data_IF_886121873962
#
_entry.id   IF_886121873962
#
_cell.length_a   1.000
_cell.length_b   1.000
_cell.length_c   1.000
_cell.angle_alpha   90.00
_cell.angle_beta   90.00
_cell.angle_gamma   90.00
#
_symmetry.space_group_name_H-M   'P 1'
#
loop_
_entity.id
_entity.type
_entity.pdbx_description
1 polymer ?
#
# COMPACT_ATOMS: atom_id res chain seq x y z
N UNK A 1 8.16 -7.39 23.18
CA UNK A 1 8.60 -6.74 22.05
C UNK A 1 8.68 -7.96 20.78
N UNK A 2 7.42 -8.60 20.41
CA UNK A 2 7.55 -9.42 19.24
C UNK A 2 7.35 -8.89 17.96
N UNK A 3 7.74 -8.50 17.13
CA UNK A 3 8.27 -8.16 15.41
C UNK A 3 7.61 -9.57 14.56
N UNK A 4 6.70 -9.77 14.74
CA UNK A 4 6.56 -11.05 14.17
C UNK A 4 5.07 -10.73 12.73
N UNK A 5 4.35 -9.69 13.24
CA UNK A 5 3.66 -9.94 12.41
C UNK A 5 3.36 -8.11 11.60
N UNK A 6 4.50 -7.81 11.41
CA UNK A 6 4.80 -6.21 10.04
C UNK A 6 5.57 -6.75 9.28
N UNK A 7 5.16 -6.24 7.84
CA UNK A 7 5.60 -6.51 6.89
C UNK A 7 5.85 -5.09 6.03
N UNK A 8 6.78 -4.58 5.08
CA UNK A 8 7.04 -3.26 4.64
C UNK A 8 7.05 -2.92 3.30
N UNK A 9 6.14 -2.12 3.30
CA UNK A 9 6.13 -1.77 1.69
C UNK A 9 6.74 -0.99 1.00
N UNK A 10 7.11 -1.99 -0.38
CA UNK A 10 8.29 -1.41 -0.90
C UNK A 10 7.98 -0.16 -1.59
N UNK A 11 6.75 0.28 -1.90
CA UNK A 11 6.38 1.31 -2.53
C UNK A 11 6.52 3.07 -1.79
N UNK A 12 5.92 2.84 -0.13
CA UNK A 12 6.06 4.11 0.78
C UNK A 12 6.89 4.04 1.81
N UNK A 13 7.48 2.30 2.15
CA UNK A 13 8.41 2.22 3.12
C UNK A 13 7.72 2.01 4.30
N UNK A 14 6.50 1.92 4.53
CA UNK A 14 6.11 1.73 5.74
C UNK A 14 5.64 0.32 6.04
N UNK A 15 5.88 0.56 7.64
CA UNK A 15 5.22 -0.70 7.91
C UNK A 15 4.17 -1.46 8.41
N UNK A 16 3.10 -2.16 7.61
CA UNK A 16 1.70 -2.73 7.81
C UNK A 16 1.64 -4.04 8.64
N UNK A 17 0.52 -4.38 8.87
CA UNK A 17 0.26 -5.07 8.99
C UNK A 17 -1.09 -5.98 8.35
N UNK A 18 -1.35 -7.60 8.60
CA UNK A 18 -1.73 -7.92 7.71
C UNK A 18 -3.19 -8.51 8.83
N UNK A 19 -4.64 -8.50 8.14
CA UNK A 19 -5.67 -8.84 8.81
C UNK A 19 -5.40 -10.74 9.53
N UNK A 20 -5.69 -11.43 10.65
CA UNK A 20 -5.79 -12.31 10.51
C UNK A 20 -5.99 -13.48 9.85
N UNK A 21 -6.87 -13.47 8.52
CA UNK A 21 -7.33 -14.37 7.66
C UNK A 21 -6.03 -14.20 6.51
N UNK A 22 -5.41 -13.02 6.31
CA UNK A 22 -4.50 -13.24 5.76
C UNK A 22 -3.47 -13.42 6.20
N UNK A 23 -3.23 -13.39 7.05
CA UNK A 23 -1.88 -13.70 8.16
C UNK A 23 -1.69 -15.27 7.69
N UNK A 24 -3.22 -15.83 8.02
CA UNK A 24 -2.80 -17.16 8.53
C UNK A 24 -2.88 -17.94 6.42
N UNK A 25 -3.64 -17.19 5.80
CA UNK A 25 -3.17 -17.90 4.80
C UNK A 25 -1.56 -17.84 3.87
N UNK A 26 -0.76 -16.18 4.29
CA UNK A 26 0.44 -16.39 4.61
C UNK A 26 1.18 -17.99 5.32
N UNK A 27 0.75 -17.89 6.55
CA UNK A 27 1.24 -18.80 7.32
C UNK A 27 1.21 -20.41 6.84
N UNK A 28 -0.06 -20.10 6.06
CA UNK A 28 -0.02 -21.58 5.18
C UNK A 28 0.94 -21.77 3.82
N UNK A 29 1.53 -20.88 3.28
CA UNK A 29 1.99 -20.96 1.92
C UNK A 29 1.20 -20.55 0.75
N UNK A 30 -0.05 -20.07 1.26
CA UNK A 30 -1.00 -19.73 0.19
C UNK A 30 -1.24 -18.13 -0.35
N UNK A 31 -0.37 -17.58 0.40
CA UNK A 31 -0.55 -16.16 0.23
C UNK A 31 1.34 -15.76 -0.18
N UNK A 32 2.08 -15.23 -0.81
CA UNK A 32 2.91 -14.65 -0.89
C UNK A 32 3.54 -13.61 0.28
N UNK A 33 4.94 -13.32 0.40
CA UNK A 33 4.91 -12.44 1.07
C UNK A 33 4.66 -10.78 0.49
N UNK A 34 3.62 -10.19 1.27
CA UNK A 34 3.18 -8.82 0.47
C UNK A 34 3.82 -7.72 0.73
N UNK A 35 4.79 -7.31 -0.64
CA UNK A 35 5.37 -5.83 -0.54
C UNK A 35 4.62 -4.66 -0.22
N UNK A 36 3.38 -4.88 -0.66
CA UNK A 36 2.09 -3.77 -0.77
C UNK A 36 1.09 -3.43 0.37
N UNK A 37 1.03 -2.19 0.92
CA UNK A 37 0.30 -1.61 2.18
C UNK A 37 -1.13 -1.45 1.41
N UNK A 38 -2.25 -1.76 2.25
CA UNK A 38 -3.75 -1.21 1.74
C UNK A 38 -3.77 0.33 1.04
N UNK A 39 -2.87 1.30 1.83
CA UNK A 39 -2.91 2.35 1.03
C UNK A 39 -2.54 2.58 -0.09
N UNK A 40 -0.87 2.04 -0.43
CA UNK A 40 -0.60 1.93 -1.65
C UNK A 40 -1.02 0.90 -2.78
N UNK A 41 -2.29 0.06 -2.47
CA UNK A 41 -3.17 -0.43 -3.26
C UNK A 41 -4.08 0.44 -3.64
N UNK A 42 -4.72 1.02 -2.56
CA UNK A 42 -5.58 1.69 -3.04
C UNK A 42 -5.25 2.60 -4.26
N UNK A 43 -4.13 3.70 -3.84
CA UNK A 43 -3.60 4.35 -4.44
C UNK A 43 -3.34 3.92 -5.84
N UNK A 44 -2.67 2.45 -6.24
CA UNK A 44 -2.49 1.85 -7.44
C UNK A 44 -3.67 1.43 -8.51
N UNK A 45 -4.73 1.06 -7.49
CA UNK A 45 -6.05 0.49 -8.32
C UNK A 45 -7.04 1.87 -8.26
N UNK A 46 -6.93 3.02 -7.61
CA UNK A 46 -7.76 4.37 -8.44
C UNK A 46 -6.68 4.70 -9.05
N UNK A 47 -7.44 4.97 -10.43
CA UNK A 47 -6.80 5.83 -11.62
C UNK A 47 -6.51 7.01 -10.91
N UNK A 48 -5.60 7.94 -11.08
CA UNK A 48 -5.41 9.44 -10.60
C UNK A 48 -5.91 9.74 -11.33
N UNK A 49 -7.24 10.20 -11.11
CA UNK A 49 -7.98 11.78 -11.60
C UNK A 49 -7.45 12.86 -11.56
N UNK A 50 -6.66 12.41 -12.35
CA UNK A 50 -6.04 13.35 -13.02
C UNK A 50 -6.01 14.97 -12.79
N UNK A 51 -5.75 15.37 -11.10
CA UNK A 51 -5.61 16.74 -11.09
C UNK A 51 -5.01 17.28 -11.73
N UNK A 52 -4.70 17.00 -13.11
CA UNK A 52 -4.51 18.28 -13.61
C UNK A 52 -4.96 19.87 -12.75
N UNK A 53 -4.02 20.23 -12.19
CA UNK A 53 -3.70 21.42 -11.65
C UNK A 53 -3.26 21.81 -12.78
N UNK A 54 -3.98 22.25 -13.62
CA UNK A 54 -3.49 22.98 -14.86
C UNK A 54 -3.11 24.44 -14.09
N UNK A 55 -1.77 24.35 -14.17
CA UNK A 55 -1.01 25.40 -14.06
C UNK A 55 -1.29 26.86 -14.98
N UNK A 56 -2.55 27.54 -14.03
CA UNK A 56 -2.78 29.09 -14.42
C UNK A 56 -2.55 29.72 -13.34
N UNK A 57 -1.48 29.84 -14.42
CA UNK A 57 -0.83 31.39 -14.08
C UNK A 57 -0.05 31.54 -15.83
N UNK A 58 -0.65 32.46 -15.88
CA UNK A 58 -0.08 33.53 -16.70
C UNK A 58 -1.27 35.04 -16.14
N UNK A 59 -0.90 35.61 -15.21
CA UNK A 59 -2.03 36.19 -14.63
C UNK A 59 -1.05 37.55 -14.41
N UNK A 60 -0.63 38.11 -14.66
CA UNK A 60 -0.12 39.52 -14.70
C UNK A 60 0.92 40.04 -13.97
#
# INVERSE_FOLDING_TARGET
MTTENSFYCRYCGDTFKLSKEEFKSYLAGEMEDPDTCDDCLFNLNNPVEDYSFSDADPGL
#
